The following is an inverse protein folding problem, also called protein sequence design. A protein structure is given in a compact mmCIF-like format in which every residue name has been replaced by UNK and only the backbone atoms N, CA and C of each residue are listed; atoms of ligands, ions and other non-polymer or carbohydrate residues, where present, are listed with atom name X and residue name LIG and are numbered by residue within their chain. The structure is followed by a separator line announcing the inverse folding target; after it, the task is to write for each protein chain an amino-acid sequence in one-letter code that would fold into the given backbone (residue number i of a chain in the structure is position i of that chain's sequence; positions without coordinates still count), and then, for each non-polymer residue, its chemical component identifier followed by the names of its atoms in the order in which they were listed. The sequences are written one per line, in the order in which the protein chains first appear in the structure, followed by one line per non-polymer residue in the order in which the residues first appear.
data_IF_889326920334
#
_entry.id   IF_889326920334
#
_cell.length_a   1.000
_cell.length_b   1.000
_cell.length_c   1.000
_cell.angle_alpha   90.00
_cell.angle_beta   90.00
_cell.angle_gamma   90.00
#
_symmetry.space_group_name_H-M   'P 1'
#
loop_
_entity.id
_entity.type
_entity.pdbx_description
1 polymer ?
#
# COMPACT_ATOMS: atom_id res chain seq x y z
N UNK A 1 4.89 -5.25 -5.32
CA UNK A 1 3.46 -5.52 -4.82
C UNK A 1 3.62 -7.03 -4.31
N UNK A 2 2.61 -7.79 -3.57
CA UNK A 2 2.87 -9.18 -3.03
C UNK A 2 1.41 -9.68 -3.11
N UNK A 3 1.06 -10.94 -4.16
CA UNK A 3 -0.09 -11.30 -4.24
C UNK A 3 0.19 -12.71 -3.86
N UNK A 4 -1.50 -12.76 -3.10
CA UNK A 4 -1.89 -14.47 -2.52
C UNK A 4 -2.00 -15.42 -3.85
N UNK A 5 -1.86 -14.78 -4.87
CA UNK A 5 -2.41 -15.89 -6.38
C UNK A 5 -1.98 -15.24 -7.51
N UNK A 6 -1.79 -15.97 -8.25
CA UNK A 6 -1.27 -15.14 -9.79
C UNK A 6 -3.09 -14.70 -10.24
N UNK A 7 -2.44 -13.21 -11.00
CA UNK A 7 -3.90 -12.11 -11.12
C UNK A 7 -3.73 -11.89 -13.06
N UNK A 8 -4.63 -12.04 -13.64
CA UNK A 8 -4.58 -11.74 -15.20
C UNK A 8 -5.67 -11.15 -15.27
N UNK A 9 -5.83 -9.79 -15.87
CA UNK A 9 -7.15 -9.03 -16.19
C UNK A 9 -6.39 -8.86 -18.02
N UNK A 10 -7.24 -8.94 -18.46
CA UNK A 10 -6.73 -8.40 -20.19
C UNK A 10 -7.09 -7.31 -20.57
N UNK A 11 -8.21 -6.29 -19.69
CA UNK A 11 -8.61 -5.36 -20.15
C UNK A 11 -7.26 -4.28 -19.89
N UNK A 12 -7.03 -4.40 -18.36
CA UNK A 12 -5.70 -3.68 -17.95
C UNK A 12 -4.44 -4.34 -18.49
N UNK A 13 -4.30 -5.70 -19.29
CA UNK A 13 -3.43 -5.68 -19.35
C UNK A 13 -2.19 -6.41 -18.56
N UNK A 14 -3.20 -6.55 -17.08
CA UNK A 14 -2.10 -7.48 -16.26
C UNK A 14 -2.03 -8.52 -16.57
N UNK A 15 -1.06 -9.55 -16.21
CA UNK A 15 -0.61 -10.61 -15.69
C UNK A 15 0.70 -10.69 -15.04
N UNK A 16 0.53 -10.86 -13.75
CA UNK A 16 1.26 -10.83 -12.54
C UNK A 16 1.51 -12.15 -12.03
N UNK A 17 2.46 -13.17 -11.61
CA UNK A 17 2.22 -14.57 -10.70
C UNK A 17 2.39 -13.61 -9.25
N UNK A 18 1.63 -15.35 -8.52
CA UNK A 18 1.79 -15.13 -7.11
C UNK A 18 3.13 -15.10 -6.45
N UNK A 19 3.34 -13.87 -4.94
CA UNK A 19 4.36 -13.75 -4.53
C UNK A 19 4.66 -12.37 -4.89
N UNK A 20 5.68 -12.10 -3.93
CA UNK A 20 6.29 -11.29 -4.01
C UNK A 20 7.20 -10.30 -5.48
N UNK A 21 7.17 -9.38 -5.93
CA UNK A 21 7.33 -8.57 -7.29
C UNK A 21 7.36 -7.30 -7.17
N UNK A 22 8.35 -6.60 -8.07
CA UNK A 22 8.55 -4.90 -8.51
C UNK A 22 8.15 -5.24 -8.94
N UNK A 23 6.93 -4.26 -9.42
CA UNK A 23 6.44 -4.00 -10.70
C UNK A 23 7.08 -2.41 -11.40
N UNK A 24 6.39 -2.49 -12.39
CA UNK A 24 7.23 -1.10 -13.04
C UNK A 24 6.40 -0.74 -14.73
N UNK A 25 6.27 0.61 -14.75
CA UNK A 25 5.84 0.84 -16.04
C UNK A 25 4.61 -0.20 -16.36
N UNK A 26 4.23 -0.32 -17.46
CA UNK A 26 3.24 -0.44 -18.13
C UNK A 26 2.54 -1.67 -17.47
N UNK A 27 2.96 -2.37 -16.16
CA UNK A 27 2.85 -3.53 -15.41
C UNK A 27 2.10 -3.25 -14.11
N UNK A 28 2.67 -2.03 -14.02
CA UNK A 28 2.45 -1.12 -12.44
C UNK A 28 1.11 -0.16 -12.75
N UNK A 29 1.19 0.08 -14.45
CA UNK A 29 -0.13 0.95 -14.54
C UNK A 29 -1.49 -0.46 -14.74
N UNK A 30 -1.36 -1.40 -15.72
CA UNK A 30 -1.67 -2.69 -15.46
C UNK A 30 -2.08 -2.92 -14.00
N UNK A 31 -1.59 -2.81 -12.80
CA UNK A 31 -2.18 -3.52 -11.58
C UNK A 31 -2.61 -2.61 -11.08
N UNK A 32 -2.98 -1.05 -10.94
CA UNK A 32 -3.41 -0.20 -10.64
C UNK A 32 -4.77 0.16 -11.29
N UNK A 33 -4.74 -0.07 -12.54
CA UNK A 33 -6.51 0.25 -13.35
C UNK A 33 -6.81 -1.42 -13.15
N UNK A 34 -6.33 -2.39 -12.99
CA UNK A 34 -7.46 -3.76 -13.04
C UNK A 34 -8.57 -3.64 -12.39
N UNK A 35 -9.53 -4.36 -13.15
CA UNK A 35 -11.27 -4.40 -12.44
C UNK A 35 -11.74 -5.35 -12.28
N UNK A 36 -11.69 -6.54 -12.96
CA UNK A 36 -11.80 -7.88 -13.18
C UNK A 36 -11.54 -8.52 -12.04
N UNK A 37 -10.55 -7.87 -11.32
CA UNK A 37 -10.25 -9.13 -10.04
C UNK A 37 -10.58 -8.86 -8.86
N UNK A 38 -10.93 -7.73 -8.34
CA UNK A 38 -11.58 -7.83 -6.99
C UNK A 38 -12.65 -6.44 -7.13
N UNK A 39 -13.52 -6.17 -5.92
CA UNK A 39 -14.39 -5.22 -6.05
C UNK A 39 -13.64 -3.63 -6.53
N UNK A 40 -14.55 -2.80 -6.30
CA UNK A 40 -14.12 -1.05 -6.46
C UNK A 40 -13.43 -0.67 -4.94
N UNK A 41 -14.09 -1.20 -4.17
CA UNK A 41 -12.82 -1.05 -2.62
C UNK A 41 -11.96 -2.06 -2.70
N UNK A 42 -11.79 -2.65 -3.06
CA UNK A 42 -10.24 -3.76 -3.48
C UNK A 42 -9.25 -2.96 -4.62
N UNK A 43 -9.63 -2.60 -5.79
CA UNK A 43 -9.05 -1.72 -6.73
C UNK A 43 -8.26 0.06 -6.00
N UNK A 44 -9.36 0.71 -5.07
CA UNK A 44 -8.89 1.71 -3.97
C UNK A 44 -7.75 1.17 -3.16
N UNK A 45 -8.11 0.23 -2.67
CA UNK A 45 -7.01 -0.72 -1.29
C UNK A 45 -5.87 -1.10 -2.38
N UNK A 46 -5.62 -1.40 -3.46
CA UNK A 46 -4.79 -1.51 -4.44
C UNK A 46 -3.59 -0.26 -4.94
N UNK A 47 -4.28 0.39 -4.90
CA UNK A 47 -4.19 2.07 -5.49
C UNK A 47 -3.33 2.30 -4.48
N UNK A 48 -4.44 2.62 -2.96
CA UNK A 48 -3.83 3.30 -2.08
C UNK A 48 -2.19 2.27 -1.56
N UNK A 49 -1.96 1.07 -1.56
CA UNK A 49 -0.55 0.75 -1.37
C UNK A 49 0.29 0.74 -2.54
N UNK A 50 -0.05 1.14 -3.92
CA UNK A 50 0.71 1.47 -4.58
C UNK A 50 1.30 2.79 -4.83
N UNK A 51 0.02 3.77 -4.02
CA UNK A 51 0.56 5.08 -3.64
C UNK A 51 1.66 5.20 -2.49
N UNK A 52 1.71 4.32 -1.34
CA UNK A 52 2.08 4.57 -0.54
C UNK A 52 3.73 3.71 -0.62
N UNK A 53 3.72 2.50 -1.80
CA UNK A 53 4.87 2.01 -2.02
C UNK A 53 5.70 3.03 -3.04
N UNK A 54 5.22 3.62 -3.68
CA UNK A 54 5.63 4.94 -4.42
C UNK A 54 6.52 6.11 -3.62
N UNK A 55 5.82 6.36 -2.85
CA UNK A 55 6.31 7.23 -1.51
C UNK A 55 7.25 7.14 -0.81
N UNK A 56 7.27 5.91 -0.08
CA UNK A 56 8.30 4.81 0.17
C UNK A 56 9.34 4.79 -0.95
N UNK A 57 9.45 4.69 -1.81
CA UNK A 57 10.69 4.60 -2.99
C UNK A 57 11.28 6.00 -3.17
N UNK A 58 10.07 7.49 -3.18
CA UNK A 58 10.50 8.42 -3.54
C UNK A 58 11.45 8.85 -2.42
N UNK A 59 10.97 8.84 -0.91
CA UNK A 59 11.83 9.13 0.02
C UNK A 59 12.65 8.51 0.85
N UNK A 60 13.14 7.21 0.33
CA UNK A 60 14.20 6.48 0.64
C UNK A 60 15.77 7.79 0.46
N UNK A 61 16.47 7.31 1.53
CA UNK A 61 17.89 7.73 0.92
C UNK A 61 18.54 7.69 0.10
N UNK A 62 18.18 6.30 -0.80
CA UNK A 62 19.04 5.97 -2.01
C UNK A 62 18.04 6.56 -3.21
N UNK A 63 16.98 7.60 -3.04
CA UNK A 63 16.49 8.97 -3.70
C UNK A 63 16.84 10.34 -3.09
N UNK A 64 16.79 10.64 -2.11
CA UNK A 64 16.41 11.82 -1.56
C UNK A 64 18.09 12.49 -1.39
N UNK A 65 19.38 11.43 -1.30
CA UNK A 65 20.50 11.80 -1.05
C UNK A 65 21.64 11.88 -2.47
N UNK A 66 20.90 11.40 -3.11
CA UNK A 66 21.38 11.41 -4.57
C UNK A 66 20.62 12.54 -5.50
N UNK A 67 21.41 13.56 -5.75
CA UNK A 67 20.96 14.61 -6.96
C UNK A 67 20.02 14.47 -7.90
N UNK A 68 20.95 13.52 -8.62
CA UNK A 68 20.75 13.17 -9.77
C UNK A 68 19.50 12.04 -9.92
N UNK A 69 18.86 11.10 -9.39
CA UNK A 69 18.16 10.42 -8.89
C UNK A 69 16.94 11.24 -8.34
N UNK A 70 16.55 12.28 -7.39
CA UNK A 70 15.84 13.05 -7.28
C UNK A 70 15.62 13.97 -8.20
N UNK A 71 16.63 14.82 -8.83
CA UNK A 71 16.19 15.74 -10.38
C UNK A 71 15.14 14.93 -11.27
N UNK A 72 15.86 13.45 -11.30
CA UNK A 72 14.56 12.36 -12.21
C UNK A 72 13.53 12.10 -11.60
N UNK A 73 13.49 11.95 -10.43
CA UNK A 73 12.11 12.22 -10.40
C UNK A 73 11.32 13.28 -9.85
N UNK A 74 11.58 14.25 -9.73
CA UNK A 74 11.16 15.36 -9.74
C UNK A 74 10.52 15.60 -11.51
N UNK A 75 11.53 15.40 -11.97
CA UNK A 75 11.05 15.57 -13.52
C UNK A 75 10.12 14.76 -14.17
N UNK A 76 10.30 13.64 -13.62
CA UNK A 76 9.22 11.96 -14.14
C UNK A 76 7.44 13.29 -13.26
N UNK A 77 7.77 13.21 -12.13
CA UNK A 77 6.98 13.58 -11.14
C UNK A 77 5.60 15.05 -11.88
N UNK A 78 6.73 15.80 -12.57
CA UNK A 78 6.46 17.55 -13.42
C UNK A 78 5.90 16.86 -14.53
N UNK A 79 6.23 16.11 -15.24
CA UNK A 79 5.60 15.94 -16.73
C UNK A 79 4.04 14.49 -16.43
N UNK A 80 4.04 14.20 -14.86
CA UNK A 80 3.28 13.32 -15.49
C UNK A 80 1.49 14.00 -14.58
N UNK A 81 2.06 14.68 -14.02
CA UNK A 81 1.05 15.73 -13.11
C UNK A 81 0.39 17.08 -13.78
N UNK A 82 -0.32 17.39 -14.08
CA UNK A 82 -1.22 18.97 -14.32
C UNK A 82 -1.24 19.59 -13.24
N UNK A 83 -0.60 20.73 -12.75
CA UNK A 83 -0.47 21.51 -11.66
C UNK A 83 -1.17 22.85 -11.78
N UNK A 84 -1.64 23.63 -10.72
CA UNK A 84 -1.58 25.27 -10.97
C UNK A 84 -0.37 26.02 -11.21
N UNK A 85 -0.35 27.18 -11.18
CA UNK A 85 1.11 27.82 -11.29
C UNK A 85 1.62 27.83 -10.12
N UNK A 86 1.07 27.52 -8.75
CA UNK A 86 1.11 27.29 -7.23
C UNK A 86 2.50 25.97 -7.09
N UNK A 87 2.58 25.18 -7.62
CA UNK A 87 2.73 24.47 -7.82
C UNK A 87 4.17 22.99 -8.61
N UNK A 88 4.90 24.50 -8.92
CA UNK A 88 6.55 24.41 -9.02
C UNK A 88 7.11 22.99 -8.81
N UNK A 89 8.57 23.08 -9.83
CA UNK A 89 9.28 22.31 -9.31
C UNK A 89 9.80 22.60 -8.19
N UNK A 90 9.84 24.08 -7.43
CA UNK A 90 10.98 24.35 -6.34
C UNK A 90 9.73 24.29 -4.82
N UNK A 91 8.67 24.44 -5.21
CA UNK A 91 7.67 23.98 -4.42
C UNK A 91 7.65 22.39 -4.68
N UNK A 92 7.41 21.70 -5.15
CA UNK A 92 7.69 20.41 -5.16
C UNK A 92 8.86 19.57 -4.41
N UNK A 93 10.38 20.48 -4.27
CA UNK A 93 11.30 20.54 -4.00
C UNK A 93 11.06 20.37 -2.27
N UNK A 94 10.99 21.41 -1.78
CA UNK A 94 10.13 21.83 -0.56
C UNK A 94 9.50 20.76 -0.19
N UNK A 95 8.74 20.08 -0.33
CA UNK A 95 7.61 19.34 -0.22
C UNK A 95 8.87 18.06 -0.11
N UNK A 96 9.37 17.69 -1.17
CA UNK A 96 10.43 16.91 -0.72
C UNK A 96 11.09 16.52 0.34
N UNK A 97 11.20 17.80 0.50
CA UNK A 97 12.19 17.97 1.62
C UNK A 97 11.63 18.35 3.25
N UNK A 98 10.27 18.21 3.30
CA UNK A 98 9.23 18.13 4.48
C UNK A 98 9.26 16.78 4.64
N UNK A 99 9.04 16.38 3.47
CA UNK A 99 8.39 14.62 3.64
C UNK A 99 10.19 13.39 4.28
N UNK A 100 11.02 14.43 4.01
CA UNK A 100 12.24 13.19 4.75
C UNK A 100 12.59 12.64 6.00
N UNK A 101 11.40 13.22 6.56
CA UNK A 101 11.11 13.15 8.18
C UNK A 101 9.83 12.58 8.52
N UNK A 102 9.04 12.12 7.10
CA UNK A 102 7.89 11.48 7.56
C UNK A 102 8.02 10.35 7.73
N UNK A 103 7.78 9.55 9.38
CA UNK A 103 8.09 7.95 9.16
C UNK A 103 7.12 7.21 8.15
N UNK A 104 6.98 6.26 7.74
CA UNK A 104 6.57 5.09 6.75
C UNK A 104 5.02 4.91 7.44
N UNK A 105 5.08 4.69 8.95
CA UNK A 105 3.78 4.37 9.89
C UNK A 105 2.79 5.62 10.36
N UNK A 106 3.22 7.10 9.76
CA UNK A 106 2.72 8.02 9.79
C UNK A 106 1.77 8.39 8.57
N UNK A 107 1.94 7.95 7.65
CA UNK A 107 1.25 8.10 6.23
C UNK A 107 -0.44 6.78 6.12
N UNK A 108 -1.04 7.60 6.65
CA UNK A 108 -2.41 6.62 6.60
C UNK A 108 -3.20 6.39 5.95
N UNK A 109 -3.59 5.76 4.68
CA UNK A 109 -4.95 5.74 3.94
C UNK A 109 -6.15 5.44 4.29
N UNK A 110 -7.12 5.80 4.46
CA UNK A 110 -8.35 5.70 4.92
C UNK A 110 -9.82 5.88 3.63
N UNK A 111 -10.49 5.26 3.47
CA UNK A 111 -11.94 5.12 2.66
C UNK A 111 -12.96 5.88 4.12
N UNK A 112 -13.81 6.65 3.45
CA UNK A 112 -14.65 7.28 3.97
C UNK A 112 -16.13 6.37 4.54
N UNK A 113 -16.14 6.29 5.48
CA UNK A 113 -16.76 5.13 5.88
C UNK A 113 -18.08 4.46 5.21
N UNK A 114 -18.47 3.65 5.25
CA UNK A 114 -19.60 3.77 4.15
C UNK A 114 -20.74 2.23 4.35
N UNK A 115 -21.86 2.67 4.74
CA UNK A 115 -22.83 2.12 5.25
C UNK A 115 -23.87 0.90 4.40
N UNK A 116 -23.72 1.37 3.19
CA UNK A 116 -24.22 0.39 1.72
C UNK A 116 -23.10 0.81 0.37
N UNK A 117 -23.10 -0.40 -0.24
CA UNK A 117 -21.69 -0.03 -1.27
C UNK A 117 -22.33 -0.37 -2.25
N UNK A 118 -23.63 -0.91 -2.42
CA UNK A 118 -24.47 -0.69 -3.73
C UNK A 118 -25.83 -0.40 -3.59
N UNK A 119 -25.66 0.77 -2.71
CA UNK A 119 -27.26 1.47 -2.91
C UNK A 119 -27.85 2.41 -4.15
N UNK A 120 -29.04 1.65 -4.36
CA UNK A 120 -29.46 2.02 -5.73
C UNK A 120 -30.28 3.35 -5.46
N UNK A 121 -30.06 4.14 -6.60
CA UNK A 121 -30.28 5.60 -6.72
C UNK A 121 -30.83 5.61 -8.17
N UNK A 122 -32.06 5.89 -8.14
CA UNK A 122 -32.78 6.85 -9.32
C UNK A 122 -32.51 7.78 -10.09
N UNK A 123 -31.78 7.72 -11.25
CA UNK A 123 -31.40 8.51 -12.00
C UNK A 123 -32.37 8.63 -13.25
N UNK A 124 -32.88 9.48 -13.74
CA UNK A 124 -33.59 9.56 -14.74
C UNK A 124 -34.62 8.14 -15.25
N UNK A 125 -34.33 7.57 -16.06
CA UNK A 125 -34.96 6.09 -16.31
C UNK A 125 -33.74 4.88 -15.84
N UNK A 126 -32.45 5.04 -14.98
CA UNK A 126 -31.01 4.24 -14.93
C UNK A 126 -31.39 4.01 -13.42
N UNK A 127 -31.43 2.95 -13.13
CA UNK A 127 -31.14 2.57 -11.84
C UNK A 127 -29.48 1.89 -11.57
N UNK A 128 -29.19 3.26 -10.88
CA UNK A 128 -27.69 3.22 -10.76
C UNK A 128 -26.87 2.58 -9.44
N UNK A 129 -26.21 2.25 -9.30
CA UNK A 129 -25.62 1.68 -8.11
C UNK A 129 -24.70 2.84 -8.23
N UNK A 130 -24.60 2.86 -6.76
CA UNK A 130 -23.68 4.45 -5.88
C UNK A 130 -23.14 3.93 -4.67
N UNK A 131 -22.36 4.34 -4.01
CA UNK A 131 -22.03 4.42 -2.36
C UNK A 131 -22.70 5.61 -1.59
N UNK A 132 -23.53 4.60 -0.40
CA UNK A 132 -24.21 5.36 0.78
C UNK A 132 -22.93 5.86 1.36
N UNK A 133 -22.54 6.96 2.34
CA UNK A 133 -21.63 6.89 3.43
C UNK A 133 -22.49 6.74 4.72
N UNK A 134 -21.46 6.02 5.66
CA UNK A 134 -22.42 6.20 7.37
C UNK A 134 -22.18 7.55 7.69
N UNK A 135 -23.18 8.69 7.48
CA UNK A 135 -23.49 9.62 8.13
C UNK A 135 -22.50 9.98 9.19
N UNK A 136 -23.42 9.41 10.13
CA UNK A 136 -22.34 9.32 11.79
C UNK A 136 -21.15 9.64 11.55
N UNK A 137 -20.65 8.39 10.85
CA UNK A 137 -19.67 8.01 11.29
C UNK A 137 -18.51 8.68 10.04
N UNK A 138 -18.94 9.43 9.09
CA UNK A 138 -18.35 10.58 7.93
C UNK A 138 -18.12 11.39 8.95
N UNK A 139 -19.39 12.30 9.28
CA UNK A 139 -18.97 12.96 10.21
C UNK A 139 -17.79 13.47 11.17
N UNK A 140 -18.00 12.07 12.13
CA UNK A 140 -16.85 12.27 13.23
C UNK A 140 -15.50 11.78 12.14
N UNK A 141 -15.17 11.02 11.24
CA UNK A 141 -13.87 11.15 10.11
C UNK A 141 -13.46 12.61 9.70
N UNK A 142 -14.86 13.39 9.54
CA UNK A 142 -14.27 14.81 9.15
C UNK A 142 -13.57 15.91 9.98
N UNK A 143 -15.21 15.60 10.99
CA UNK A 143 -14.57 16.60 12.46
C UNK A 143 -13.00 16.48 12.69
N UNK A 144 -12.34 15.32 12.96
CA UNK A 144 -11.56 14.70 13.48
C UNK A 144 -9.90 15.55 12.17
N UNK A 145 -10.42 15.28 11.06
CA UNK A 145 -9.88 15.92 10.10
C UNK A 145 -9.68 17.50 10.42
N UNK A 146 -10.42 18.12 10.13
CA UNK A 146 -10.70 19.71 9.97
C UNK A 146 -10.06 19.98 11.88
N UNK A 147 -9.93 19.67 12.70
CA UNK A 147 -9.06 19.83 14.05
C UNK A 147 -7.88 18.79 14.14
N UNK A 148 -7.29 18.73 13.04
CA UNK A 148 -6.12 18.34 12.44
C UNK A 148 -5.80 17.36 13.74
N UNK A 149 -6.60 16.11 14.30
CA UNK A 149 -6.74 15.16 15.25
C UNK A 149 -6.40 13.99 14.42
N UNK A 150 -5.72 12.49 15.30
CA UNK A 150 -5.28 11.75 14.54
C UNK A 150 -6.71 11.00 14.31
N UNK A 151 -6.43 10.19 12.58
CA UNK A 151 -7.41 9.83 12.52
C UNK A 151 -7.38 8.41 12.96
N UNK A 152 -6.01 7.39 12.98
CA UNK A 152 -5.56 6.59 12.88
C UNK A 152 -4.86 6.70 14.43
N UNK A 153 -5.48 5.71 15.62
CA UNK A 153 -4.57 5.57 16.90
C UNK A 153 -3.06 5.24 16.04
N UNK A 154 -2.29 5.72 16.02
CA UNK A 154 -1.01 5.46 15.70
C UNK A 154 -1.03 4.67 16.69
N UNK A 155 -1.09 2.95 16.36
CA UNK A 155 -0.14 1.78 16.83
C UNK A 155 0.95 2.57 16.53
N UNK A 156 1.83 3.44 17.61
CA UNK A 156 3.18 2.97 17.74
C UNK A 156 3.29 1.49 17.90
N UNK A 157 4.27 1.10 16.44
CA UNK A 157 5.04 -0.01 16.42
C UNK A 157 5.75 0.13 17.74
N UNK A 158 4.98 -0.83 18.73
CA UNK A 158 6.08 -0.82 20.24
C UNK A 158 7.62 -0.90 19.84
N UNK A 159 8.24 -0.27 20.02
CA UNK A 159 9.73 0.22 19.35
C UNK A 159 10.36 -1.47 20.01
N UNK A 160 10.82 -2.49 19.07
CA UNK A 160 11.13 -3.67 19.77
C UNK A 160 12.26 -3.08 21.10
N UNK A 161 11.68 -3.29 21.99
CA UNK A 161 12.61 -3.27 23.43
C UNK A 161 13.40 -4.64 23.13
N UNK A 162 13.80 -5.16 22.22
CA UNK A 162 14.62 -6.82 22.05
C UNK A 162 15.41 -6.01 20.60
N UNK A 163 16.69 -5.61 20.62
CA UNK A 163 17.17 -5.79 19.30
C UNK A 163 16.57 -6.91 18.21
N UNK A 164 16.52 -6.49 16.84
CA UNK A 164 16.27 -8.02 15.59
C UNK A 164 16.97 -9.09 15.90
N UNK A 165 18.78 -8.91 16.01
CA UNK A 165 19.39 -9.72 16.15
C UNK A 165 19.34 -10.89 17.08
N UNK A 166 18.43 -10.40 17.78
CA UNK A 166 17.98 -11.43 19.83
C UNK A 166 16.77 -12.37 19.44
N UNK A 167 15.97 -11.70 18.38
CA UNK A 167 14.42 -12.39 17.96
C UNK A 167 15.06 -13.45 17.16
N UNK A 168 14.35 -14.48 17.79
CA UNK A 168 14.22 -16.04 16.91
C UNK A 168 12.79 -16.22 16.10
N UNK A 169 13.08 -15.91 14.41
CA UNK A 169 11.67 -16.38 13.95
C UNK A 169 12.00 -17.66 13.37
N UNK A 170 10.59 -18.90 13.41
CA UNK A 170 10.19 -19.63 12.93
C UNK A 170 9.15 -18.90 11.38
N UNK A 171 9.58 -19.40 10.22
CA UNK A 171 8.48 -18.94 9.49
C UNK A 171 7.70 -20.55 8.70
N UNK A 172 6.26 -20.15 9.06
CA UNK A 172 5.54 -21.33 8.28
C UNK A 172 4.94 -20.89 6.98
N UNK A 173 4.60 -21.30 6.32
CA UNK A 173 3.87 -21.26 5.23
C UNK A 173 2.22 -21.51 5.59
N UNK A 174 1.13 -21.00 5.89
CA UNK A 174 -0.37 -21.53 6.44
C UNK A 174 -1.45 -21.01 4.88
N UNK A 175 -0.85 -20.37 4.47
CA UNK A 175 -1.55 -20.20 3.01
C UNK A 175 -1.51 -21.19 1.76
N UNK A 176 -0.59 -21.85 1.72
CA UNK A 176 -0.22 -23.19 0.70
C UNK A 176 0.22 -22.13 -0.60
N UNK A 177 0.59 -21.56 -0.35
CA UNK A 177 1.27 -20.72 -1.92
C UNK A 177 3.16 -20.86 -1.66
N UNK A 178 3.43 -21.92 -2.63
CA UNK A 178 4.70 -22.38 -3.12
C UNK A 178 5.78 -21.45 -2.83
N UNK A 179 6.70 -21.34 -1.92
CA UNK A 179 8.00 -20.32 -1.74
C UNK A 179 7.93 -19.20 -1.00
N UNK A 180 6.46 -18.93 -0.47
CA UNK A 180 6.22 -18.24 0.54
C UNK A 180 6.84 -18.32 1.83
N UNK A 181 6.83 -19.25 2.13
CA UNK A 181 7.67 -19.27 4.05
C UNK A 181 9.26 -18.78 3.43
N UNK A 182 9.78 -19.11 2.47
CA UNK A 182 11.32 -18.97 2.00
C UNK A 182 11.40 -17.56 1.58
N UNK A 183 10.65 -16.69 0.77
CA UNK A 183 10.54 -15.32 0.86
C UNK A 183 10.19 -14.12 2.05
N UNK A 184 9.65 -15.22 3.02
CA UNK A 184 8.89 -14.44 4.36
C UNK A 184 10.25 -14.18 5.41
N UNK A 185 10.51 -15.60 5.13
CA UNK A 185 12.33 -16.19 5.77
C UNK A 185 13.51 -14.91 5.66
N UNK A 186 13.63 -14.65 3.91
CA UNK A 186 14.67 -14.08 3.55
C UNK A 186 14.41 -12.53 4.19
N UNK A 187 13.12 -11.69 4.22
CA UNK A 187 12.80 -10.59 4.53
C UNK A 187 12.79 -10.54 6.40
N UNK A 188 12.87 -11.55 7.08
CA UNK A 188 13.07 -11.16 8.18
C UNK A 188 14.69 -11.33 8.50
N UNK A 189 15.79 -11.92 7.69
CA UNK A 189 16.78 -12.22 7.56
C UNK A 189 16.76 -10.80 7.17
N UNK A 190 16.72 -10.03 6.10
CA UNK A 190 17.11 -8.77 5.78
C UNK A 190 16.69 -7.46 6.45
N UNK A 191 16.32 -7.86 7.66
CA UNK A 191 15.80 -6.69 8.82
C UNK A 191 17.11 -7.40 9.87
N UNK A 192 17.57 -8.13 10.29
CA UNK A 192 18.52 -8.37 10.77
C UNK A 192 18.03 -9.48 12.33
N UNK A 193 16.47 -10.23 11.71
CA UNK A 193 15.93 -10.95 12.86
C UNK A 193 16.75 -12.40 12.51
N UNK A 194 16.89 -13.20 13.56
CA UNK A 194 17.35 -14.62 13.40
C UNK A 194 16.22 -15.85 12.99
N UNK A 195 16.54 -16.15 11.79
CA UNK A 195 15.24 -17.17 11.28
C UNK A 195 16.06 -18.25 11.68
N UNK A 196 15.15 -19.36 12.37
CA UNK A 196 15.35 -20.76 12.69
C UNK A 196 14.75 -21.64 11.97
N UNK A 197 15.38 -22.92 11.76
CA UNK A 197 14.22 -23.99 11.03
C UNK A 197 14.50 -23.37 9.07
N UNK A 198 14.29 -25.04 8.84
CA UNK A 198 13.88 -24.29 7.14
C UNK A 198 12.82 -23.94 7.05
N UNK A 199 12.09 -23.01 6.23
CA UNK A 199 11.38 -22.74 6.05
C UNK A 199 9.83 -23.65 5.63
N UNK A 200 8.95 -24.11 5.80
CA UNK A 200 8.20 -24.88 5.96
C UNK A 200 6.39 -25.00 5.46
N UNK A 201 5.94 -25.32 5.44
CA UNK A 201 4.68 -25.72 5.60
C UNK A 201 3.81 -25.56 6.82
N UNK A 202 2.92 -24.70 7.14
CA UNK A 202 1.84 -25.16 8.23
C UNK A 202 0.96 -26.00 8.41
N UNK A 203 1.14 -27.17 9.77
CA UNK A 203 0.24 -28.35 9.90
C UNK A 203 -0.97 -27.97 9.25
N UNK A 204 -1.77 -26.49 9.19
CA UNK A 204 -3.20 -26.58 8.84
C UNK A 204 -2.77 -25.37 7.54
N UNK A 205 -3.87 -25.44 6.41
CA UNK A 205 -3.55 -24.86 5.17
C UNK A 205 -4.57 -23.71 4.91
N UNK A 206 -4.72 -22.78 4.44
CA UNK A 206 -5.70 -21.61 4.12
C UNK A 206 -6.22 -20.73 5.68
N UNK A 207 -4.88 -20.69 5.69
CA UNK A 207 -4.79 -19.18 6.40
C UNK A 207 -4.72 -18.12 5.73
N UNK A 208 -5.99 -17.13 5.66
CA UNK A 208 -6.16 -15.67 5.63
C UNK A 208 -4.91 -14.69 6.26
N UNK A 209 -4.57 -14.84 7.64
CA UNK A 209 -4.44 -13.97 8.48
C UNK A 209 -2.85 -14.27 9.04
N UNK A 210 -1.85 -13.14 9.19
CA UNK A 210 -0.23 -14.22 9.63
C UNK A 210 -0.94 -13.84 11.13
N UNK A 211 -0.19 -14.74 12.09
CA UNK A 211 -0.18 -14.96 13.13
C UNK A 211 0.98 -15.08 13.85
N UNK A 212 1.60 -14.07 14.51
CA UNK A 212 2.71 -13.75 15.09
C UNK A 212 2.09 -14.20 17.06
#
# INVERSE_FOLDING_TARGET
VCLTQAVTDKDSGLDLPAGRQTVSGKQALAYVRARHIDSDFGRMGRQQKFIASMLQKATSAGVLLNPLKLNGFLDAATQAVTTDDGLGREQMLDLANRLRGVDQGSIAFMTVPVADDDYRVQIGQYNQSTVKWDDDAAAALFTKLANDEPIVKATKAKALTVAPEKIRVKVLNGAGVTGLAGTASEDFDERGYVTVGEPANAETSGATTTTV
#
